data_IF_603138148047
#
_entry.id   IF_603138148047
#
_cell.length_a   1.000
_cell.length_b   1.000
_cell.length_c   1.000
_cell.angle_alpha   90.00
_cell.angle_beta   90.00
_cell.angle_gamma   90.00
#
_symmetry.space_group_name_H-M   'P 1'
#
loop_
_entity.id
_entity.type
_entity.pdbx_description
1 polymer ?
#
# COMPACT_ATOMS: atom_id res chain seq x y z
N UNK A 1 5.31 -15.70 8.51
CA UNK A 1 5.08 -14.49 8.49
C UNK A 1 5.77 -13.41 8.88
N UNK A 2 6.49 -13.27 10.03
CA UNK A 2 7.24 -12.13 10.85
C UNK A 2 8.66 -12.13 9.80
N UNK A 3 9.29 -13.21 9.94
CA UNK A 3 10.14 -13.93 9.07
C UNK A 3 10.60 -13.77 7.88
N UNK A 4 9.42 -13.38 7.31
CA UNK A 4 9.15 -13.02 5.86
C UNK A 4 9.50 -11.51 5.74
N UNK A 5 8.82 -10.96 6.70
CA UNK A 5 8.45 -9.41 6.71
C UNK A 5 10.09 -8.68 6.85
N UNK A 6 10.64 -9.37 8.22
CA UNK A 6 11.84 -8.86 8.45
C UNK A 6 12.81 -9.28 7.49
N UNK A 7 12.79 -10.31 6.79
CA UNK A 7 14.02 -10.38 5.36
C UNK A 7 13.36 -9.40 4.46
N UNK A 8 12.12 -9.25 3.93
CA UNK A 8 11.69 -7.86 3.14
C UNK A 8 12.65 -7.00 3.35
N UNK A 9 12.07 -6.29 4.90
CA UNK A 9 12.68 -4.90 5.69
C UNK A 9 14.20 -5.00 5.26
N UNK A 10 14.85 -5.83 5.94
CA UNK A 10 16.28 -5.93 6.28
C UNK A 10 17.05 -5.73 4.24
N UNK A 11 15.90 -6.33 3.53
CA UNK A 11 16.18 -6.42 1.81
C UNK A 11 15.87 -5.14 1.17
N UNK A 12 14.98 -4.32 2.31
CA UNK A 12 15.51 -2.52 1.67
C UNK A 12 15.95 -1.89 2.28
N UNK A 13 16.82 -2.21 2.95
CA UNK A 13 17.77 -1.69 3.77
C UNK A 13 16.84 -0.73 5.22
N UNK A 14 15.48 -1.39 5.26
CA UNK A 14 14.73 -0.41 6.44
C UNK A 14 15.06 -1.39 7.67
N UNK A 15 16.10 -2.16 7.92
CA UNK A 15 16.02 -2.57 9.13
C UNK A 15 17.88 -3.42 9.38
N UNK A 16 18.61 -2.67 9.54
CA UNK A 16 19.74 -2.87 10.03
C UNK A 16 20.15 -3.93 10.79
N UNK A 17 20.91 -4.77 10.62
CA UNK A 17 21.31 -6.55 11.67
C UNK A 17 22.75 -6.47 11.70
N UNK A 18 22.94 -6.54 13.11
CA UNK A 18 24.45 -6.11 13.85
C UNK A 18 24.56 -7.29 14.82
N UNK A 19 25.47 -7.79 14.86
CA UNK A 19 26.08 -9.14 15.63
C UNK A 19 26.69 -8.34 16.42
N UNK A 20 25.96 -8.80 17.72
CA UNK A 20 26.55 -9.05 19.34
C UNK A 20 27.32 -9.83 19.92
N UNK A 21 28.15 -9.80 21.33
CA UNK A 21 28.57 -10.66 21.84
C UNK A 21 26.85 -11.55 22.80
N UNK A 22 26.02 -10.97 22.46
CA UNK A 22 24.99 -11.36 23.06
C UNK A 22 23.95 -12.15 21.85
N UNK A 23 24.18 -12.15 20.79
CA UNK A 23 23.49 -12.56 19.45
C UNK A 23 22.84 -11.42 18.14
N UNK A 24 22.55 -11.41 17.54
CA UNK A 24 21.48 -10.57 16.62
C UNK A 24 20.67 -9.72 17.09
N UNK A 25 21.07 -8.32 16.63
CA UNK A 25 20.06 -7.15 16.95
C UNK A 25 19.89 -6.61 15.75
N UNK A 26 18.41 -6.03 15.82
CA UNK A 26 17.87 -5.60 14.57
C UNK A 26 17.51 -4.05 15.32
N UNK A 27 17.69 -3.08 14.11
CA UNK A 27 17.57 -1.86 14.79
C UNK A 27 16.89 -0.83 13.63
N UNK A 28 15.57 -0.31 13.44
CA UNK A 28 15.40 0.62 12.04
C UNK A 28 16.55 1.92 12.40
N UNK A 29 16.58 1.66 10.63
CA UNK A 29 17.51 2.97 10.19
C UNK A 29 16.77 4.15 10.47
N UNK A 30 17.72 5.27 9.44
CA UNK A 30 16.99 6.81 9.64
C UNK A 30 15.97 6.80 8.51
N UNK A 31 16.03 5.83 7.62
CA UNK A 31 15.20 5.99 6.41
C UNK A 31 13.41 4.81 7.34
N UNK A 32 13.24 4.21 7.73
CA UNK A 32 12.70 3.33 8.38
C UNK A 32 11.63 4.30 8.48
N UNK A 33 11.91 5.58 9.36
CA UNK A 33 11.20 6.55 10.44
C UNK A 33 10.18 7.11 9.13
N UNK A 34 11.03 7.95 8.22
CA UNK A 34 10.26 8.23 7.09
C UNK A 34 9.00 7.12 6.63
N UNK A 35 9.69 6.20 6.15
CA UNK A 35 8.95 5.00 5.86
C UNK A 35 7.28 4.93 6.51
N UNK A 36 7.97 4.36 7.88
CA UNK A 36 6.79 4.50 8.78
C UNK A 36 5.98 5.59 8.92
N UNK A 37 6.56 6.77 8.86
CA UNK A 37 5.13 7.89 8.69
C UNK A 37 4.32 8.33 7.93
N UNK A 38 5.21 7.16 6.43
CA UNK A 38 4.20 7.32 4.75
C UNK A 38 3.35 6.45 5.33
N UNK A 39 3.85 5.03 5.71
CA UNK A 39 2.68 4.37 5.62
C UNK A 39 1.42 4.30 6.94
N UNK A 40 2.27 5.44 7.71
CA UNK A 40 1.01 5.63 9.26
C UNK A 40 0.98 7.22 8.56
N UNK A 41 0.44 7.48 7.49
CA UNK A 41 -0.39 8.45 7.44
C UNK A 41 -2.07 8.35 6.83
N UNK A 42 -2.53 9.95 7.02
CA UNK A 42 -3.94 9.36 6.55
C UNK A 42 -4.20 8.95 5.18
N UNK A 43 -3.11 9.12 4.20
CA UNK A 43 -3.32 8.77 3.19
C UNK A 43 -3.21 7.42 2.93
N UNK A 44 -2.42 6.74 3.41
CA UNK A 44 -2.22 5.06 3.64
C UNK A 44 -3.61 4.90 4.47
N UNK A 45 -3.89 5.09 5.03
CA UNK A 45 -5.49 4.50 5.66
C UNK A 45 -6.35 4.44 5.04
N UNK A 46 -6.30 6.03 4.15
CA UNK A 46 -7.82 5.68 3.10
C UNK A 46 -7.30 5.55 1.96
N UNK A 47 -6.26 4.55 1.82
CA UNK A 47 -6.12 4.16 0.42
C UNK A 47 -6.19 2.59 0.75
N UNK A 48 -6.29 1.83 1.85
CA UNK A 48 -6.39 0.69 2.64
C UNK A 48 -8.07 0.60 2.09
N UNK A 49 -8.65 1.60 2.86
CA UNK A 49 -10.32 1.82 2.66
C UNK A 49 -11.03 1.74 1.22
N UNK A 50 -10.11 2.38 0.28
CA UNK A 50 -10.63 2.74 -1.09
C UNK A 50 -10.56 1.18 -1.55
N UNK A 51 -8.93 0.46 -1.78
CA UNK A 51 -8.70 -0.55 -2.19
C UNK A 51 -9.82 -2.03 -1.65
N UNK A 52 -10.58 -1.53 -0.23
CA UNK A 52 -11.27 -2.81 0.43
C UNK A 52 -12.74 -2.39 -0.20
N UNK A 53 -12.95 -0.95 -0.34
CA UNK A 53 -14.41 -0.87 -1.23
C UNK A 53 -14.56 -1.22 -2.26
N UNK A 54 -13.15 -1.03 -3.48
CA UNK A 54 -13.35 -1.61 -4.80
C UNK A 54 -12.98 -3.11 -4.52
N UNK A 55 -12.76 -3.88 -3.82
CA UNK A 55 -12.78 -5.07 -3.44
C UNK A 55 -14.20 -5.81 -3.35
N UNK A 56 -15.08 -5.30 -2.55
CA UNK A 56 -16.22 -5.60 -2.05
C UNK A 56 -17.42 -4.91 -3.10
N UNK A 57 -16.94 -4.12 -4.18
CA UNK A 57 -17.87 -3.96 -5.16
C UNK A 57 -18.49 -4.82 -6.29
N UNK A 58 -16.93 -5.59 -6.56
CA UNK A 58 -16.30 -5.93 -7.59
C UNK A 58 -16.10 -8.14 -7.18
N UNK A 59 -15.81 -7.87 -5.70
CA UNK A 59 -16.11 -9.35 -5.06
C UNK A 59 -17.14 -10.36 -6.38
N UNK A 60 -17.84 -10.01 -6.47
CA UNK A 60 -19.30 -11.22 -7.30
C UNK A 60 -19.06 -10.56 -8.60
N UNK A 61 -18.51 -10.06 -9.33
CA UNK A 61 -18.39 -9.67 -10.73
C UNK A 61 -16.99 -10.23 -11.13
N UNK A 62 -17.71 -11.40 -12.44
CA UNK A 62 -16.88 -11.75 -13.43
C UNK A 62 -15.12 -10.56 -13.60
N UNK A 63 -14.02 -10.73 -14.28
CA UNK A 63 -13.73 -9.87 -15.01
C UNK A 63 -14.18 -9.27 -16.01
N UNK A 64 -14.80 -9.75 -17.09
CA UNK A 64 -15.61 -9.06 -18.18
C UNK A 64 -16.86 -7.73 -17.67
N UNK A 65 -17.33 -8.40 -16.82
CA UNK A 65 -18.42 -7.26 -16.10
C UNK A 65 -17.58 -6.17 -15.08
N UNK A 66 -16.18 -6.59 -15.06
CA UNK A 66 -15.05 -5.17 -14.37
C UNK A 66 -14.67 -4.67 -15.61
N UNK A 67 -14.43 -5.21 -16.54
CA UNK A 67 -14.05 -3.81 -17.75
C UNK A 67 -15.16 -3.74 -18.27
N UNK A 68 -16.34 -4.31 -18.57
CA UNK A 68 -17.27 -2.86 -19.18
C UNK A 68 -18.09 -2.42 -18.08
N UNK A 69 -17.46 -2.34 -16.92
CA UNK A 69 -17.83 -1.50 -15.62
C UNK A 69 -17.11 -0.10 -16.34
N UNK A 70 -15.21 -0.03 -15.85
CA UNK A 70 -14.50 0.68 -16.36
C UNK A 70 -14.82 1.14 -17.11
N UNK A 71 -14.91 0.15 -18.58
CA UNK A 71 -14.52 1.55 -19.91
C UNK A 71 -15.68 2.29 -19.73
N UNK A 72 -16.89 1.67 -19.23
CA UNK A 72 -18.60 3.04 -19.26
C UNK A 72 -17.77 4.27 -18.46
N UNK A 73 -17.39 4.14 -17.62
CA UNK A 73 -16.78 4.96 -16.51
C UNK A 73 -15.62 6.01 -16.89
N UNK A 74 -14.35 5.44 -17.64
CA UNK A 74 -13.29 5.75 -17.81
C UNK A 74 -13.22 7.20 -18.19
N UNK A 75 -14.01 7.42 -19.00
CA UNK A 75 -14.53 8.65 -19.84
C UNK A 75 -14.72 9.96 -18.60
N UNK A 76 -16.00 9.51 -17.55
CA UNK A 76 -16.34 9.95 -16.68
C UNK A 76 -14.43 10.65 -15.59
N UNK A 77 -14.57 9.45 -15.09
CA UNK A 77 -13.15 9.54 -14.23
C UNK A 77 -12.40 10.85 -14.73
N UNK A 78 -11.73 10.72 -16.05
CA UNK A 78 -10.23 11.30 -17.09
C UNK A 78 -11.14 13.05 -16.44
N UNK A 79 -12.24 12.52 -16.61
CA UNK A 79 -12.70 14.53 -16.71
C UNK A 79 -12.94 14.73 -14.96
N UNK A 80 -13.00 13.93 -14.06
CA UNK A 80 -13.53 14.32 -13.03
C UNK A 80 -11.63 14.93 -11.96
N UNK A 81 -11.23 13.92 -12.82
CA UNK A 81 -9.62 14.61 -11.89
C UNK A 81 -8.88 15.38 -12.65
N UNK A 82 -9.51 15.77 -14.15
CA UNK A 82 -9.11 16.85 -14.42
C UNK A 82 -9.87 17.56 -14.32
N UNK A 83 -10.58 18.20 -13.55
CA UNK A 83 -11.02 19.07 -12.68
C UNK A 83 -10.87 19.29 -11.30
N UNK A 84 -9.99 18.66 -10.60
CA UNK A 84 -10.11 18.55 -9.42
C UNK A 84 -10.92 18.42 -8.50
N UNK A 85 -12.04 17.45 -8.92
CA UNK A 85 -13.08 17.13 -8.02
C UNK A 85 -13.03 16.36 -6.97
N UNK A 86 -12.57 16.74 -5.56
CA UNK A 86 -12.26 15.82 -4.52
C UNK A 86 -13.42 14.77 -4.22
N UNK A 87 -12.84 13.53 -5.19
CA UNK A 87 -13.07 12.37 -4.78
C UNK A 87 -13.43 11.57 -3.41
#
# INVERSE_FOLDING_TARGET
MVRNALSFLVSKGLVQIELSEFGIRFYADKFSENISHMLDCNYSRKYVEYVRRVDEFFEKRTEYEIHKYVEKNMKNWKSDLERGEKI
#
